data_IF_992712498756
#
_entry.id   IF_992712498756
#
_cell.length_a   1.000
_cell.length_b   1.000
_cell.length_c   1.000
_cell.angle_alpha   90.00
_cell.angle_beta   90.00
_cell.angle_gamma   90.00
#
_symmetry.space_group_name_H-M   'P 1'
#
loop_
_entity.id
_entity.type
_entity.pdbx_description
1 polymer ?
#
# COMPACT_ATOMS: atom_id res chain seq x y z
N UNK A 1 -0.88 15.08 -20.36
CA UNK A 1 -0.55 13.92 -21.42
C UNK A 1 -2.43 13.86 -21.62
N UNK A 2 -2.29 13.09 -22.95
CA UNK A 2 -4.15 12.55 -22.62
C UNK A 2 -4.02 10.98 -22.01
N UNK A 3 -5.77 11.48 -21.32
CA UNK A 3 -6.33 10.11 -20.53
C UNK A 3 -6.77 9.50 -21.20
N UNK A 4 -7.00 9.37 -22.53
CA UNK A 4 -7.57 8.13 -23.31
C UNK A 4 -6.87 6.92 -23.46
N UNK A 5 -7.01 6.42 -22.52
CA UNK A 5 -6.32 5.02 -22.54
C UNK A 5 -6.87 3.83 -23.20
N UNK A 6 -8.23 4.13 -24.06
CA UNK A 6 -8.84 3.18 -24.94
C UNK A 6 -8.04 3.88 -26.27
N UNK A 7 -7.69 4.94 -26.90
CA UNK A 7 -7.25 5.26 -27.95
C UNK A 7 -6.45 4.50 -28.45
N UNK A 8 -4.80 4.64 -27.02
CA UNK A 8 -3.79 4.36 -27.30
C UNK A 8 -3.31 2.73 -27.60
N UNK A 9 -4.05 2.26 -27.39
CA UNK A 9 -4.25 0.19 -28.22
C UNK A 9 -4.51 0.13 -29.44
N UNK A 10 -4.77 1.90 -30.46
CA UNK A 10 -4.69 1.84 -31.95
C UNK A 10 -3.20 2.33 -32.82
N UNK A 11 -2.67 2.68 -32.04
CA UNK A 11 -1.11 3.64 -32.26
C UNK A 11 -0.62 2.65 -32.24
N UNK A 12 0.62 2.17 -33.03
CA UNK A 12 1.94 1.15 -32.63
C UNK A 12 2.73 2.22 -31.88
N UNK A 13 3.32 3.13 -32.07
CA UNK A 13 4.23 4.13 -31.69
C UNK A 13 4.00 4.88 -30.24
N UNK A 14 2.97 4.56 -29.58
CA UNK A 14 2.85 5.26 -28.23
C UNK A 14 2.25 4.29 -27.25
N UNK A 15 2.99 3.82 -26.77
CA UNK A 15 2.55 2.78 -25.70
C UNK A 15 1.83 3.45 -24.42
N UNK A 16 0.92 2.61 -23.61
CA UNK A 16 -0.07 3.07 -23.08
C UNK A 16 0.87 3.08 -21.62
N UNK A 17 0.70 4.14 -21.24
CA UNK A 17 1.78 4.18 -19.75
C UNK A 17 1.15 3.49 -18.19
N UNK A 18 0.02 3.13 -18.68
CA UNK A 18 -0.75 2.58 -17.46
C UNK A 18 -0.63 1.15 -17.20
N UNK A 19 -0.91 0.64 -16.36
CA UNK A 19 -0.89 -1.00 -16.28
C UNK A 19 -2.07 -1.22 -15.53
N UNK A 20 -3.20 -1.97 -16.15
CA UNK A 20 -4.50 -1.96 -15.39
C UNK A 20 -4.67 -2.88 -14.96
N UNK A 21 -5.22 -3.33 -14.24
CA UNK A 21 -5.93 -4.66 -13.30
C UNK A 21 -7.75 -4.64 -13.60
N UNK A 22 -8.21 -5.72 -13.68
CA UNK A 22 -9.89 -5.58 -13.57
C UNK A 22 -9.93 -6.20 -12.63
N UNK A 23 -10.81 -6.18 -11.73
CA UNK A 23 -11.66 -7.02 -10.46
C UNK A 23 -11.84 -8.18 -10.65
N UNK A 24 -12.60 -8.82 -11.90
CA UNK A 24 -13.44 -9.77 -12.31
C UNK A 24 -12.06 -10.93 -12.20
N UNK A 25 -10.89 -10.36 -13.10
CA UNK A 25 -9.74 -11.46 -13.47
C UNK A 25 -8.89 -12.10 -12.04
N UNK A 26 -9.49 -11.08 -10.74
CA UNK A 26 -8.91 -11.56 -9.14
C UNK A 26 -9.72 -12.82 -8.93
N UNK A 27 -8.92 -13.35 -8.07
CA UNK A 27 -9.56 -14.75 -7.34
C UNK A 27 -9.84 -13.33 -5.75
N UNK A 28 -9.74 -12.26 -5.29
CA UNK A 28 -9.79 -11.80 -3.94
C UNK A 28 -10.41 -9.81 -4.65
N UNK A 29 -11.03 -9.73 -3.73
CA UNK A 29 -11.43 -8.30 -3.82
C UNK A 29 -10.04 -7.22 -3.97
N UNK A 30 -9.28 -7.34 -3.45
CA UNK A 30 -8.11 -6.90 -4.01
C UNK A 30 -6.89 -7.25 -4.65
N UNK A 31 -5.97 -6.18 -5.13
CA UNK A 31 -4.86 -6.61 -5.93
C UNK A 31 -3.98 -6.58 -4.93
N UNK A 32 -3.14 -7.34 -4.53
CA UNK A 32 -1.61 -7.39 -4.05
C UNK A 32 -0.82 -7.13 -4.71
N UNK A 33 0.22 -6.19 -4.50
CA UNK A 33 1.43 -5.92 -5.21
C UNK A 33 2.89 -6.07 -4.79
N UNK A 34 3.53 -6.71 -4.44
CA UNK A 34 4.67 -6.82 -3.47
C UNK A 34 5.84 -6.14 -4.28
N UNK A 35 6.34 -5.28 -3.06
CA UNK A 35 7.71 -4.97 -3.64
C UNK A 35 8.82 -5.22 -2.79
N UNK A 36 10.28 -5.56 -3.88
CA UNK A 36 11.19 -6.15 -2.69
C UNK A 36 12.42 -4.85 -2.87
N UNK A 37 13.24 -4.86 -1.91
CA UNK A 37 14.06 -3.11 -2.05
C UNK A 37 15.75 -4.40 -1.85
N UNK A 38 16.60 -3.81 -2.34
CA UNK A 38 17.88 -3.87 -2.47
C UNK A 38 18.79 -4.26 -0.71
N UNK A 39 18.13 -3.32 0.09
CA UNK A 39 18.34 -3.52 1.30
C UNK A 39 17.23 -3.24 2.65
N UNK A 40 17.54 -3.44 3.57
CA UNK A 40 16.35 -2.60 4.28
C UNK A 40 16.41 -0.93 4.69
N UNK A 41 15.36 -0.46 4.70
CA UNK A 41 14.99 0.65 4.31
C UNK A 41 14.13 1.51 5.34
N UNK A 42 14.13 2.43 5.81
CA UNK A 42 13.16 3.14 6.62
C UNK A 42 12.33 3.95 5.74
N UNK A 43 10.70 3.35 5.37
CA UNK A 43 9.53 4.17 4.48
C UNK A 43 9.07 5.36 5.01
N UNK A 44 9.07 6.02 4.75
CA UNK A 44 8.05 8.05 5.10
C UNK A 44 7.01 7.79 4.06
N UNK A 45 7.11 7.31 2.80
CA UNK A 45 5.52 7.56 2.27
C UNK A 45 5.14 6.69 0.46
N UNK A 46 4.48 6.61 0.51
CA UNK A 46 4.35 5.75 -0.99
C UNK A 46 3.59 6.42 -2.07
N UNK A 47 4.19 6.39 -2.89
CA UNK A 47 3.32 7.66 -4.15
C UNK A 47 2.65 6.43 -5.20
N UNK A 48 1.36 6.74 -5.70
CA UNK A 48 0.75 6.09 -6.34
C UNK A 48 0.17 6.97 -7.34
N UNK A 49 0.45 6.66 -8.82
CA UNK A 49 0.03 7.77 -9.86
C UNK A 49 -1.31 6.84 -10.25
N UNK A 50 -2.48 7.43 -10.22
CA UNK A 50 -3.83 6.30 -10.47
C UNK A 50 -4.90 7.35 -11.31
N UNK A 51 -5.49 6.49 -12.01
CA UNK A 51 -6.39 7.53 -12.69
C UNK A 51 -7.79 7.19 -12.39
N UNK A 52 -8.96 7.68 -12.24
CA UNK A 52 -10.23 8.14 -12.15
C UNK A 52 -11.22 8.96 -13.10
N UNK A 53 -11.21 7.88 -14.46
CA UNK A 53 -12.68 7.95 -15.16
C UNK A 53 -13.84 7.11 -14.82
N UNK A 54 -14.62 7.87 -14.21
CA UNK A 54 -15.89 6.50 -13.75
C UNK A 54 -17.06 6.31 -14.89
N UNK A 55 -16.56 7.28 -15.42
CA UNK A 55 -17.66 6.87 -16.98
C UNK A 55 -17.05 5.64 -17.77
N UNK A 56 -15.90 5.38 -17.43
CA UNK A 56 -15.16 4.22 -18.23
C UNK A 56 -15.07 2.63 -17.07
N UNK A 57 -15.52 3.09 -15.80
CA UNK A 57 -15.59 1.62 -14.64
C UNK A 57 -14.09 2.18 -14.27
N UNK A 58 -13.70 3.10 -14.40
CA UNK A 58 -12.01 3.16 -13.85
C UNK A 58 -12.07 4.27 -12.19
N UNK A 59 -11.76 3.55 -11.40
CA UNK A 59 -11.68 4.80 -10.44
C UNK A 59 -10.25 4.35 -9.26
N UNK A 60 -9.85 5.04 -8.58
CA UNK A 60 -8.73 5.18 -7.45
C UNK A 60 -9.43 3.39 -6.77
N UNK A 61 -8.46 3.40 -5.85
CA UNK A 61 -8.91 1.43 -4.89
C UNK A 61 -9.96 2.19 -3.71
N UNK A 62 -10.75 1.71 -3.22
CA UNK A 62 -10.85 2.07 -2.04
C UNK A 62 -10.78 2.03 -0.87
N UNK A 63 -9.38 1.50 -0.32
CA UNK A 63 -8.80 1.72 0.94
C UNK A 63 -6.96 0.79 -0.04
N UNK A 64 -6.35 0.58 0.64
CA UNK A 64 -5.22 0.15 0.58
C UNK A 64 -4.73 -0.04 1.70
N UNK A 65 -3.79 -1.11 1.74
CA UNK A 65 -3.37 -2.03 3.35
C UNK A 65 -1.99 -2.40 2.67
N UNK A 66 -0.91 -1.78 3.24
CA UNK A 66 0.25 -1.88 3.63
C UNK A 66 1.06 -3.12 4.65
N UNK A 67 1.49 -3.62 3.94
CA UNK A 67 1.98 -4.39 4.95
C UNK A 67 3.44 -4.81 4.80
N UNK A 68 4.52 -4.41 5.95
CA UNK A 68 5.73 -4.27 6.23
C UNK A 68 6.46 -5.85 6.52
N UNK A 69 8.03 -6.27 5.98
CA UNK A 69 8.79 -7.13 6.07
C UNK A 69 10.36 -6.92 6.41
N UNK A 70 10.83 -7.39 7.12
CA UNK A 70 12.19 -7.68 6.72
C UNK A 70 12.70 -9.24 6.48
N UNK A 71 12.64 -10.07 6.27
CA UNK A 71 12.56 -10.91 5.66
C UNK A 71 11.85 -11.91 4.29
N UNK A 72 10.44 -11.58 4.45
CA UNK A 72 9.63 -11.18 3.01
C UNK A 72 8.42 -12.84 3.83
N UNK A 73 8.49 -13.08 4.90
CA UNK A 73 8.22 -14.19 5.33
C UNK A 73 7.24 -13.97 6.44
N UNK A 74 7.59 -12.99 7.30
CA UNK A 74 6.97 -12.38 8.39
C UNK A 74 6.16 -11.48 7.90
N UNK A 75 5.18 -10.72 8.51
CA UNK A 75 4.76 -9.19 8.25
C UNK A 75 4.74 -8.61 9.80
N UNK A 76 5.05 -7.71 10.10
CA UNK A 76 4.88 -6.46 11.07
C UNK A 76 3.31 -6.70 11.10
N UNK A 77 2.81 -6.41 13.00
CA UNK A 77 1.68 -6.56 13.32
C UNK A 77 0.58 -5.59 13.16
N UNK A 78 1.27 -4.47 12.76
CA UNK A 78 0.43 -3.22 12.26
C UNK A 78 0.76 -3.07 10.83
N UNK A 79 0.04 -3.46 10.12
CA UNK A 79 0.15 -2.57 8.64
C UNK A 79 -0.65 -1.42 8.56
N UNK A 80 -0.09 -0.38 7.43
CA UNK A 80 -0.41 0.76 7.42
C UNK A 80 -1.94 0.63 6.63
N UNK A 81 -3.21 1.25 7.25
CA UNK A 81 -4.56 1.11 6.35
C UNK A 81 -5.07 2.43 5.89
N UNK A 82 -5.02 2.85 4.49
CA UNK A 82 -5.18 4.16 4.29
C UNK A 82 -6.68 4.23 3.41
N UNK A 83 -7.09 4.90 3.44
CA UNK A 83 -8.86 5.42 2.41
C UNK A 83 -8.47 6.84 1.58
N UNK A 84 -8.54 6.95 0.29
CA UNK A 84 -8.05 7.84 -0.48
C UNK A 84 -9.36 8.72 -0.56
N UNK A 85 -9.01 10.10 -0.06
CA UNK A 85 -10.24 11.20 0.02
C UNK A 85 -10.10 11.51 -1.44
N UNK A 86 -11.42 12.01 -2.87
CA UNK A 86 -11.15 12.92 -3.56
C UNK A 86 -12.14 13.86 -3.54
N UNK A 87 -11.71 15.14 -3.06
CA UNK A 87 -12.39 16.05 -2.59
C UNK A 87 -13.47 16.84 -3.90
N UNK A 88 -12.62 16.26 -5.29
CA UNK A 88 -13.30 16.85 -6.75
C UNK A 88 -13.32 15.10 -8.09
N UNK A 89 -14.39 15.12 -8.10
CA UNK A 89 -14.71 14.09 -9.26
C UNK A 89 -14.02 14.61 -10.32
N UNK A 90 -12.98 15.09 -10.94
CA UNK A 90 -12.58 15.29 -12.26
C UNK A 90 -12.11 14.26 -12.36
N UNK A 91 -12.54 13.48 -13.64
CA UNK A 91 -12.76 12.92 -14.37
C UNK A 91 -10.55 12.67 -14.91
N UNK A 92 -9.88 12.47 -14.35
CA UNK A 92 -8.37 12.82 -14.75
C UNK A 92 -7.33 12.20 -13.68
N UNK A 93 -5.99 12.03 -14.07
CA UNK A 93 -5.09 11.17 -13.26
C UNK A 93 -4.38 12.04 -12.22
N UNK A 94 -4.37 11.49 -11.14
CA UNK A 94 -3.86 11.92 -10.08
C UNK A 94 -2.75 11.22 -9.09
N UNK A 95 -1.75 11.91 -7.97
CA UNK A 95 -1.07 11.57 -7.03
C UNK A 95 -1.68 10.87 -5.89
N UNK A 96 -1.87 9.93 -5.52
CA UNK A 96 -2.23 9.04 -3.99
C UNK A 96 -0.68 9.61 -2.99
N UNK A 97 -1.07 9.66 -2.14
CA UNK A 97 0.02 9.27 -1.16
C UNK A 97 -0.08 8.92 0.03
N UNK A 98 0.45 8.30 0.48
CA UNK A 98 0.22 6.90 1.77
C UNK A 98 1.47 7.39 2.60
N UNK A 99 1.09 7.68 3.86
CA UNK A 99 1.89 8.13 4.54
C UNK A 99 2.67 6.10 5.28
N UNK A 100 3.75 6.50 5.41
CA UNK A 100 4.26 5.26 5.85
C UNK A 100 4.43 4.89 7.09
N UNK A 101 4.95 6.40 7.87
CA UNK A 101 5.50 6.31 8.99
C UNK A 101 6.20 6.32 9.64
N UNK A 102 7.81 6.31 8.87
CA UNK A 102 9.19 5.98 9.15
C UNK A 102 9.45 4.15 9.58
N UNK A 103 8.37 3.70 9.06
CA UNK A 103 8.35 2.45 9.04
C UNK A 103 9.64 1.11 8.01
N UNK A 104 10.05 0.69 9.37
CA UNK A 104 11.45 -0.66 8.07
C UNK A 104 11.04 -1.16 7.73
N UNK A 105 11.52 -1.67 6.81
CA UNK A 105 11.56 -2.68 5.82
C UNK A 105 12.49 -3.59 5.18
N UNK A 106 12.21 -4.64 4.23
CA UNK A 106 12.91 -4.93 2.52
C UNK A 106 12.01 -5.30 1.88
N UNK A 107 11.10 -5.84 2.39
CA UNK A 107 9.86 -6.30 1.85
C UNK A 107 8.33 -5.54 1.93
N UNK A 108 7.80 -4.87 1.04
CA UNK A 108 6.16 -4.32 1.14
C UNK A 108 5.14 -5.31 0.59
N UNK A 109 4.29 -4.89 1.16
CA UNK A 109 3.48 -5.84 0.30
C UNK A 109 1.78 -4.86 0.30
N UNK A 110 1.58 -4.68 -0.72
CA UNK A 110 0.19 -3.27 -0.93
C UNK A 110 -0.77 -4.30 -1.43
N UNK A 111 -1.85 -3.93 -0.58
CA UNK A 111 -3.09 -4.39 -0.91
C UNK A 111 -4.09 -3.31 -1.26
N UNK A 112 -4.62 -3.09 -2.84
CA UNK A 112 -5.29 -2.14 -3.27
C UNK A 112 -7.25 -3.19 -3.45
N UNK A 113 -8.00 -2.30 -2.67
CA UNK A 113 -9.03 -2.57 -2.96
C UNK A 113 -10.13 -1.72 -3.77
N UNK A 114 -10.29 -2.73 -4.47
CA UNK A 114 -11.21 -2.00 -6.04
C UNK A 114 -12.48 -1.41 -5.22
N UNK A 115 -12.81 -0.42 -5.91
CA UNK A 115 -13.86 0.95 -5.87
C UNK A 115 -14.75 0.88 -7.47
N UNK A 116 -14.05 0.18 -8.16
CA UNK A 116 -15.02 -0.22 -9.67
C UNK A 116 -14.26 -1.13 -10.46
N UNK A 117 -14.35 -1.34 -11.37
CA UNK A 117 -14.02 -2.50 -12.39
C UNK A 117 -12.32 -2.46 -12.77
N UNK A 118 -11.97 -1.44 -12.23
CA UNK A 118 -10.82 -1.38 -13.15
C UNK A 118 -9.93 -0.27 -11.87
N UNK A 119 -8.64 -0.84 -11.60
CA UNK A 119 -7.51 -0.14 -11.11
C UNK A 119 -6.62 -0.05 -12.19
N UNK A 120 -6.52 1.11 -12.31
CA UNK A 120 -4.93 1.77 -13.10
C UNK A 120 -4.06 2.61 -12.58
N UNK A 121 -2.65 2.19 -12.13
CA UNK A 121 -1.39 2.72 -12.15
C UNK A 121 -0.44 3.00 -13.39
N UNK A 122 -0.06 4.49 -13.22
CA UNK A 122 1.18 4.54 -14.05
C UNK A 122 2.49 4.73 -13.60
N UNK A 123 2.54 4.81 -12.08
CA UNK A 123 3.95 5.27 -11.52
C UNK A 123 3.74 4.73 -10.20
N UNK A 124 4.36 3.81 -9.04
CA UNK A 124 4.54 3.70 -8.09
C UNK A 124 6.19 3.98 -7.17
N UNK A 125 6.12 4.77 -6.42
CA UNK A 125 7.27 5.91 -5.83
C UNK A 125 7.51 5.12 -4.33
N UNK A 126 8.72 5.18 -4.04
CA UNK A 126 8.70 5.14 -2.79
C UNK A 126 9.37 6.32 -2.15
N UNK A 127 9.13 7.24 -1.03
CA UNK A 127 10.16 8.01 -0.09
C UNK A 127 10.76 7.22 0.93
N UNK A 128 12.10 7.30 1.00
CA UNK A 128 12.79 6.05 1.91
C UNK A 128 14.29 6.30 1.98
N UNK A 129 14.59 6.07 3.15
CA UNK A 129 16.25 5.97 3.58
C UNK A 129 17.17 4.71 3.88
N UNK A 130 18.13 4.42 2.83
CA UNK A 130 18.65 2.96 3.37
C UNK A 130 18.84 3.25 4.61
N UNK A 131 19.03 1.57 5.50
CA UNK A 131 20.17 1.85 6.59
C UNK A 131 21.04 0.73 6.69
N UNK A 132 22.26 0.98 7.29
CA UNK A 132 23.19 0.65 7.10
C UNK A 132 23.12 -0.40 7.80
N UNK A 133 22.47 -0.98 9.35
CA UNK A 133 22.84 -1.80 10.21
C UNK A 133 22.09 -3.16 9.08
N UNK A 134 23.10 -4.41 9.63
CA UNK A 134 22.39 -5.28 9.18
C UNK A 134 21.30 -6.14 9.97
N UNK A 135 20.31 -6.34 9.22
CA UNK A 135 18.69 -6.39 10.60
C UNK A 135 18.09 -7.38 9.38
N UNK A 136 18.69 -8.31 8.70
CA UNK A 136 18.27 -9.79 8.34
C UNK A 136 19.06 -10.71 8.80
N UNK A 137 19.96 -10.87 9.75
CA UNK A 137 20.38 -12.05 10.38
C UNK A 137 19.11 -12.71 11.35
N UNK A 138 18.93 -13.91 11.78
CA UNK A 138 17.70 -14.36 12.72
C UNK A 138 17.82 -13.68 13.67
N UNK A 139 18.75 -13.28 14.68
CA UNK A 139 18.64 -13.08 15.49
C UNK A 139 18.10 -11.67 16.15
N UNK A 140 18.76 -10.63 14.85
CA UNK A 140 18.06 -9.53 14.83
C UNK A 140 16.60 -9.11 14.34
N UNK A 141 16.17 -10.50 13.67
CA UNK A 141 14.94 -10.44 13.22
C UNK A 141 13.81 -10.75 14.24
N UNK A 142 14.20 -12.50 15.02
CA UNK A 142 13.49 -12.82 16.22
C UNK A 142 13.26 -11.70 17.49
N UNK A 143 14.58 -11.07 17.91
CA UNK A 143 14.22 -10.01 18.49
C UNK A 143 13.17 -8.31 17.79
N UNK A 144 13.36 -7.95 16.82
CA UNK A 144 12.29 -7.26 16.11
C UNK A 144 11.10 -7.45 16.38
N UNK A 145 10.75 -8.91 15.37
CA UNK A 145 9.31 -9.43 15.75
C UNK A 145 8.88 -9.69 17.49
N UNK A 146 9.81 -10.78 17.94
CA UNK A 146 9.13 -10.25 18.94
C UNK A 146 9.06 -9.00 19.91
N UNK A 147 9.93 -8.11 19.88
CA UNK A 147 9.49 -6.57 20.41
C UNK A 147 8.02 -6.39 20.08
N UNK A 148 7.46 -6.63 18.27
CA UNK A 148 6.31 -6.03 18.44
C UNK A 148 5.22 -6.31 18.92
N UNK A 149 5.37 -8.35 19.35
CA UNK A 149 3.72 -8.79 19.74
C UNK A 149 3.78 -8.31 21.12
N UNK A 150 4.98 -8.37 21.84
CA UNK A 150 5.11 -7.90 23.09
C UNK A 150 4.01 -6.37 23.34
N UNK A 151 4.66 -5.35 22.91
CA UNK A 151 4.28 -4.39 22.29
C UNK A 151 2.61 -3.65 22.20
N UNK A 152 2.08 -5.05 21.37
CA UNK A 152 0.66 -5.03 21.04
C UNK A 152 -0.14 -5.42 21.88
N UNK A 153 0.60 -7.31 22.73
CA UNK A 153 -0.19 -7.08 23.80
C UNK A 153 -0.06 -6.36 25.08
N UNK A 154 0.50 -5.34 25.04
CA UNK A 154 0.24 -4.30 26.47
C UNK A 154 -0.69 -3.59 25.93
N UNK A 155 -0.39 -3.30 24.47
CA UNK A 155 -1.64 -2.00 24.44
C UNK A 155 -3.30 -2.89 24.04
N UNK A 156 -3.26 -3.95 24.35
CA UNK A 156 -4.45 -4.90 24.49
C UNK A 156 -4.82 -4.80 25.38
N UNK A 157 -4.27 -4.88 26.84
CA UNK A 157 -4.44 -5.06 28.16
C UNK A 157 -4.66 -3.77 28.71
N UNK A 158 -4.05 -3.02 27.93
CA UNK A 158 -3.99 -1.10 29.10
C UNK A 158 -5.55 -0.63 28.51
N UNK A 159 -6.28 -1.26 27.05
CA UNK A 159 -7.63 -0.74 26.47
C UNK A 159 -8.74 -1.27 27.45
N UNK A 160 -8.21 -2.58 27.74
CA UNK A 160 -9.45 -2.99 28.57
C UNK A 160 -10.15 -2.88 30.63
N UNK A 161 -9.68 -1.69 30.66
CA UNK A 161 -9.62 -1.41 31.81
C UNK A 161 -10.55 -0.06 32.38
N UNK A 162 -11.41 -0.09 31.68
CA UNK A 162 -12.75 1.12 32.45
C UNK A 162 -14.57 0.90 32.28
N UNK A 163 -14.62 -0.08 33.63
CA UNK A 163 -15.80 0.09 33.98
C UNK A 163 -16.49 0.17 35.27
N UNK A 164 -16.53 2.14 35.02
CA UNK A 164 -17.54 2.69 36.06
C UNK A 164 -18.52 2.07 37.02
N UNK A 165 -18.14 1.24 37.83
CA UNK A 165 -19.37 0.93 39.19
C UNK A 165 -19.90 2.11 39.39
N UNK A 166 -20.75 2.68 39.08
CA UNK A 166 -21.65 4.04 39.73
C UNK A 166 -22.71 3.09 40.44
N UNK A 167 -23.21 2.98 41.37
CA UNK A 167 -24.00 2.51 42.37
C UNK A 167 -24.81 3.23 43.10
#
# INVERSE_FOLDING_TARGET
GSDDFLQETREPSGGSRWVGWMNESQQSDNLPISFQFDGVRTFSALHLHTSHIVTRDVQVFSAAVVSFSLDGIRYQANPVKFVPRIDRPKETAFNVTIPLHDRLAKFLKVQLFFSARWILLSEVAFESSSVSTNLTDDESLDQFYGNQEENEVERRSSAGGETTHAR
#
